data_IF_378772474250
#
_entry.id   IF_378772474250
#
_cell.length_a   1.000
_cell.length_b   1.000
_cell.length_c   1.000
_cell.angle_alpha   90.00
_cell.angle_beta   90.00
_cell.angle_gamma   90.00
#
_symmetry.space_group_name_H-M   'P 1'
#
loop_
_entity.id
_entity.type
_entity.pdbx_description
1 polymer ?
#
# COMPACT_ATOMS: atom_id res chain seq x y z
N UNK A 1 2.56 5.73 7.51
CA UNK A 1 4.36 4.59 7.87
C UNK A 1 4.07 3.02 8.32
N UNK A 2 5.15 2.60 7.93
CA UNK A 2 5.57 1.11 8.27
C UNK A 2 6.19 1.46 9.19
N UNK A 3 5.69 -0.42 9.46
CA UNK A 3 6.95 -1.11 11.10
C UNK A 3 8.18 -0.96 10.24
N UNK A 4 9.27 -0.53 11.17
CA UNK A 4 11.11 -0.52 10.57
C UNK A 4 11.05 -1.95 10.63
N UNK A 5 10.38 -2.77 11.38
CA UNK A 5 10.90 -4.74 11.35
C UNK A 5 10.45 -5.45 10.08
N UNK A 6 9.56 -5.61 9.47
CA UNK A 6 8.85 -6.09 8.56
C UNK A 6 8.72 -4.99 6.57
N UNK A 7 8.60 -3.97 7.17
CA UNK A 7 8.49 -2.48 5.93
C UNK A 7 6.87 -3.04 5.33
N UNK A 8 5.79 -4.05 5.64
CA UNK A 8 5.00 -4.41 5.54
C UNK A 8 3.68 -4.09 5.99
N UNK A 9 3.61 -3.60 7.01
CA UNK A 9 2.58 -3.57 8.09
C UNK A 9 2.36 -2.27 8.63
N UNK A 10 0.96 -1.43 9.24
CA UNK A 10 1.26 -0.42 9.89
C UNK A 10 1.98 -0.35 10.75
N UNK A 11 2.67 1.33 11.39
CA UNK A 11 3.21 1.16 12.65
C UNK A 11 2.43 1.12 13.47
N UNK A 12 2.81 0.87 14.45
CA UNK A 12 2.00 0.19 15.94
C UNK A 12 1.33 1.46 16.79
N UNK A 13 1.57 2.41 16.53
CA UNK A 13 1.50 4.02 17.18
C UNK A 13 0.02 4.46 16.31
N UNK A 14 -0.06 4.03 15.00
CA UNK A 14 -0.67 4.42 13.96
C UNK A 14 -2.09 4.79 14.58
N UNK A 15 -3.00 3.84 15.57
CA UNK A 15 -4.02 3.55 16.60
C UNK A 15 -4.08 4.99 17.46
N UNK A 16 -3.42 5.31 18.06
CA UNK A 16 -2.97 6.39 19.33
C UNK A 16 -2.72 7.90 18.67
N UNK A 17 -2.17 7.39 17.46
CA UNK A 17 -2.08 8.85 16.45
C UNK A 17 -3.37 9.28 15.67
N UNK A 18 -4.83 8.21 15.39
CA UNK A 18 -5.61 8.45 14.76
C UNK A 18 -6.68 9.34 16.34
N UNK A 19 -7.11 8.43 17.63
CA UNK A 19 -7.68 8.64 18.30
C UNK A 19 -7.18 10.22 18.82
N UNK A 20 -5.95 10.53 18.82
CA UNK A 20 -5.49 12.03 19.46
C UNK A 20 -5.31 13.06 18.32
N UNK A 21 -5.04 12.68 17.02
CA UNK A 21 -5.17 14.10 16.36
C UNK A 21 -6.51 14.17 15.41
N UNK A 22 -6.79 12.35 14.40
CA UNK A 22 -8.20 12.37 13.78
C UNK A 22 -9.67 12.76 14.65
N UNK A 23 -9.64 11.89 15.35
CA UNK A 23 -11.09 11.92 15.98
C UNK A 23 -11.14 13.17 16.89
N UNK A 24 -9.94 13.64 17.40
CA UNK A 24 -10.10 15.31 17.94
C UNK A 24 -10.38 16.31 17.25
N UNK A 25 -10.64 16.37 15.85
CA UNK A 25 -10.70 17.35 14.72
C UNK A 25 -12.44 17.31 14.62
N UNK A 26 -13.36 18.10 14.37
CA UNK A 26 -14.30 17.93 14.65
C UNK A 26 -14.37 18.10 13.17
N UNK A 27 -13.86 18.96 12.36
CA UNK A 27 -13.73 19.07 10.98
C UNK A 27 -13.49 17.37 10.04
N UNK A 28 -13.29 16.38 10.80
CA UNK A 28 -13.04 14.88 10.30
C UNK A 28 -13.97 14.14 11.04
N UNK A 29 -14.56 13.03 9.26
CA UNK A 29 -15.72 12.26 10.23
C UNK A 29 -14.62 11.44 11.02
N UNK A 30 -15.88 10.61 11.89
CA UNK A 30 -14.83 9.63 12.73
C UNK A 30 -13.94 8.46 12.02
N UNK A 31 -12.68 7.96 12.39
CA UNK A 31 -12.29 6.98 11.22
C UNK A 31 -12.61 6.28 11.45
N UNK A 32 -12.76 5.54 10.02
CA UNK A 32 -13.44 4.17 9.58
C UNK A 32 -12.05 2.91 9.12
N UNK A 33 -12.07 2.49 10.12
CA UNK A 33 -10.77 1.45 8.72
C UNK A 33 -11.02 0.79 7.62
N UNK A 34 -9.97 0.70 6.66
CA UNK A 34 -10.46 0.17 5.74
C UNK A 34 -11.50 1.15 5.08
N UNK A 35 -12.10 2.04 4.89
CA UNK A 35 -12.59 3.34 4.00
C UNK A 35 -11.26 3.63 3.42
N UNK A 36 -10.38 4.00 3.61
CA UNK A 36 -8.99 4.75 2.97
C UNK A 36 -9.02 5.91 3.32
N UNK A 37 -9.58 6.34 4.37
CA UNK A 37 -9.33 7.93 4.83
C UNK A 37 -7.63 8.00 5.40
N UNK A 38 -7.03 7.32 5.71
CA UNK A 38 -5.79 7.43 5.64
C UNK A 38 -5.05 7.29 3.88
N UNK A 39 -4.43 7.72 3.56
CA UNK A 39 -3.74 7.10 2.20
C UNK A 39 -1.91 7.25 2.26
N UNK A 40 -1.28 6.51 1.32
CA UNK A 40 0.19 7.01 2.08
C UNK A 40 0.87 6.79 0.41
N UNK A 41 1.05 7.97 -0.38
CA UNK A 41 2.11 8.27 -1.80
C UNK A 41 3.33 7.47 -1.15
N UNK A 42 3.84 7.04 -2.59
CA UNK A 42 5.53 6.57 -1.97
C UNK A 42 5.90 7.74 -2.12
N UNK A 43 6.17 9.23 -2.79
CA UNK A 43 7.07 9.95 -2.30
C UNK A 43 6.13 11.54 -2.60
N UNK A 44 6.26 12.62 -1.46
CA UNK A 44 5.56 13.70 -1.89
C UNK A 44 6.72 14.70 -1.80
N UNK A 45 6.30 15.39 -3.10
CA UNK A 45 7.69 16.42 -3.21
C UNK A 45 7.25 17.34 -2.88
N UNK A 46 7.39 18.59 -1.73
CA UNK A 46 7.11 19.89 -1.41
C UNK A 46 7.77 21.49 -2.08
N UNK A 47 7.52 21.93 -2.06
CA UNK A 47 8.19 23.51 -2.99
C UNK A 47 8.95 23.93 -2.24
N UNK A 48 8.54 24.24 -0.71
CA UNK A 48 9.43 24.02 0.48
C UNK A 48 9.61 23.02 1.58
N UNK A 49 10.96 23.02 1.90
CA UNK A 49 11.06 21.91 2.49
C UNK A 49 10.47 22.19 4.27
N UNK A 50 10.52 23.53 4.88
CA UNK A 50 10.36 24.08 5.93
C UNK A 50 8.98 24.30 6.60
N UNK A 51 8.05 24.10 5.16
CA UNK A 51 6.62 24.07 5.46
C UNK A 51 5.71 22.43 5.63
N UNK A 52 5.08 22.42 6.01
CA UNK A 52 3.90 21.30 5.89
C UNK A 52 3.84 20.95 4.60
N UNK A 53 3.27 19.53 4.12
CA UNK A 53 2.76 18.98 3.05
C UNK A 53 1.59 19.32 2.79
N UNK A 54 1.43 20.44 2.67
CA UNK A 54 -0.34 21.29 2.30
C UNK A 54 -0.61 20.93 0.73
N UNK A 55 -1.97 21.13 0.39
CA UNK A 55 -2.13 21.47 -1.09
C UNK A 55 -1.64 22.25 -1.66
N UNK A 56 -1.10 23.35 -1.24
CA UNK A 56 -0.37 24.60 -1.78
C UNK A 56 1.38 24.77 -1.59
N UNK A 57 1.75 24.10 -0.89
CA UNK A 57 2.71 23.83 -0.78
C UNK A 57 3.49 22.02 -1.62
N UNK A 58 2.35 21.33 -1.62
CA UNK A 58 2.91 20.03 -2.50
C UNK A 58 2.94 20.50 -3.54
N UNK A 59 4.43 20.04 -4.10
CA UNK A 59 4.57 20.35 -5.44
C UNK A 59 4.12 18.76 -6.59
N UNK A 60 4.76 17.90 -6.12
CA UNK A 60 4.13 17.11 -6.67
C UNK A 60 4.33 15.44 -6.33
N UNK A 61 3.47 14.68 -6.19
CA UNK A 61 2.98 12.64 -5.65
C UNK A 61 3.37 12.54 -6.73
N UNK A 62 4.72 11.32 -6.57
CA UNK A 62 4.99 10.53 -7.38
C UNK A 62 4.64 8.85 -6.36
N UNK A 63 3.58 7.95 -7.10
CA UNK A 63 3.64 6.55 -7.16
C UNK A 63 4.69 5.41 -7.97
N UNK A 64 5.70 4.75 -7.66
CA UNK A 64 6.10 4.22 -8.23
C UNK A 64 5.62 2.49 -8.52
N UNK A 65 5.77 2.43 -9.79
CA UNK A 65 5.24 0.93 -10.19
C UNK A 65 5.84 0.40 -10.68
N UNK A 66 5.79 -1.28 -9.87
CA UNK A 66 6.85 -2.16 -10.73
C UNK A 66 6.22 -3.40 -11.47
N UNK A 67 6.47 -3.76 -12.33
CA UNK A 67 6.32 -5.42 -12.73
C UNK A 67 5.55 -6.09 -11.95
N UNK A 68 4.56 -7.02 -11.39
CA UNK A 68 3.52 -7.07 -12.57
C UNK A 68 2.37 -5.94 -11.73
N UNK A 69 2.63 -5.07 -11.35
CA UNK A 69 1.76 -3.98 -10.51
C UNK A 69 1.25 -3.06 -11.75
N UNK A 70 -0.21 -2.85 -11.97
CA UNK A 70 -0.47 -2.35 -12.90
C UNK A 70 -0.69 -0.48 -12.50
N UNK A 71 -1.05 0.36 -13.32
CA UNK A 71 -1.50 1.70 -12.22
C UNK A 71 -2.82 1.60 -12.13
N UNK A 72 -3.49 2.17 -11.85
CA UNK A 72 -4.54 2.04 -10.63
C UNK A 72 -5.56 3.50 -10.44
N UNK A 73 -6.38 3.76 -11.53
CA UNK A 73 -7.14 4.60 -11.47
C UNK A 73 -7.79 5.91 -10.05
N UNK A 74 -8.20 4.57 -9.20
CA UNK A 74 -8.24 4.86 -8.10
C UNK A 74 -7.61 5.57 -7.61
N UNK A 75 -6.81 4.89 -6.89
CA UNK A 75 -5.06 5.18 -6.65
C UNK A 75 -4.91 6.54 -7.00
N UNK A 76 -4.52 7.17 -8.18
CA UNK A 76 -4.35 8.14 -8.77
C UNK A 76 -5.37 9.53 -8.27
N UNK A 77 -6.56 9.24 -8.51
CA UNK A 77 -7.49 10.03 -8.10
C UNK A 77 -7.52 10.87 -6.61
N UNK A 78 -7.44 9.48 -5.97
CA UNK A 78 -6.79 9.97 -4.71
C UNK A 78 -5.80 10.62 -4.01
N UNK A 79 -4.82 10.62 -4.97
CA UNK A 79 -3.86 11.02 -4.78
C UNK A 79 -3.75 12.43 -5.52
N UNK A 80 -5.05 12.72 -6.38
CA UNK A 80 -4.83 14.03 -6.59
C UNK A 80 -5.98 15.08 -5.75
N UNK A 81 -6.75 14.15 -5.17
CA UNK A 81 -7.26 15.07 -4.23
C UNK A 81 -6.49 15.40 -3.19
N UNK A 82 -5.37 14.63 -2.66
CA UNK A 82 -4.50 14.60 -1.68
C UNK A 82 -3.77 15.88 -1.87
N UNK A 83 -2.93 15.85 -3.60
CA UNK A 83 -2.09 16.99 -4.17
C UNK A 83 -3.22 18.41 -4.36
N UNK A 84 -4.08 18.24 -4.09
CA UNK A 84 -5.38 19.30 -4.65
C UNK A 84 -5.36 19.69 -6.49
N UNK A 85 -4.60 18.87 -7.23
CA UNK A 85 -4.68 18.49 -8.56
C UNK A 85 -4.19 17.47 -9.19
N UNK A 86 -5.04 16.84 -10.07
CA UNK A 86 -4.24 15.65 -11.05
C UNK A 86 -2.86 15.95 -11.70
N UNK A 87 -2.70 16.48 -11.82
CA UNK A 87 -1.58 17.44 -13.08
C UNK A 87 -0.18 17.22 -11.85
N UNK A 88 -0.68 17.17 -10.49
CA UNK A 88 0.81 16.98 -9.63
C UNK A 88 1.26 15.52 -9.58
N UNK A 89 0.03 14.85 -9.95
CA UNK A 89 0.14 13.30 -9.66
C UNK A 89 0.78 12.54 -10.91
N UNK A 90 2.02 11.59 -10.73
CA UNK A 90 3.16 11.28 -11.51
C UNK A 90 3.09 9.23 -11.08
N UNK A 91 2.80 8.64 -11.84
CA UNK A 91 3.45 7.35 -11.65
C UNK A 91 4.90 7.05 -12.76
N UNK A 92 5.61 6.81 -11.48
CA UNK A 92 6.92 6.23 -12.26
C UNK A 92 7.33 5.02 -12.76
N UNK A 93 7.93 4.10 -13.45
CA UNK A 93 7.85 2.70 -13.89
C UNK A 93 9.28 2.96 -13.77
N UNK A 94 9.91 1.49 -13.50
CA UNK A 94 10.97 1.33 -13.92
C UNK A 94 11.67 1.16 -14.70
N UNK A 95 11.23 1.28 -16.04
CA UNK A 95 11.68 1.85 -17.38
C UNK A 95 11.92 2.85 -17.41
N UNK A 96 11.24 4.13 -16.78
CA UNK A 96 11.84 5.47 -16.34
C UNK A 96 12.68 5.82 -16.06
N UNK A 97 13.54 5.03 -15.01
CA UNK A 97 14.78 5.20 -14.82
C UNK A 97 15.54 4.55 -15.74
N UNK A 98 16.69 4.98 -16.21
CA UNK A 98 18.15 4.78 -16.55
C UNK A 98 18.80 3.84 -16.36
N UNK A 99 18.34 3.20 -15.34
CA UNK A 99 18.68 1.65 -14.76
C UNK A 99 18.76 0.69 -15.90
N UNK A 100 19.68 -0.17 -16.33
CA UNK A 100 19.76 -0.78 -16.91
C UNK A 100 19.23 -2.55 -16.45
N UNK A 101 17.52 -2.18 -16.41
CA UNK A 101 16.67 -3.61 -15.56
C UNK A 101 17.17 -4.28 -16.29
N UNK A 102 18.03 -5.59 -16.50
CA UNK A 102 17.47 -6.65 -16.44
C UNK A 102 16.29 -6.99 -15.88
N UNK A 103 14.85 -7.32 -16.88
CA UNK A 103 14.16 -7.76 -16.24
C UNK A 103 13.67 -8.73 -15.06
N UNK A 104 13.21 -8.35 -14.25
CA UNK A 104 12.94 -9.05 -12.79
C UNK A 104 12.10 -9.66 -12.75
N UNK A 105 12.60 -11.17 -13.66
CA UNK A 105 11.20 -12.13 -13.32
C UNK A 105 11.15 -12.58 -12.27
N UNK A 106 10.05 -12.42 -11.81
CA UNK A 106 9.74 -12.79 -9.79
C UNK A 106 10.09 -14.22 -10.65
N UNK A 107 11.09 -14.57 -9.24
CA UNK A 107 12.07 -16.37 -9.35
C UNK A 107 11.07 -17.06 -8.54
N UNK A 108 9.50 -16.12 -7.97
CA UNK A 108 8.45 -17.67 -7.39
C UNK A 108 7.52 -17.45 -8.18
N UNK A 109 7.29 -18.16 -9.52
CA UNK A 109 6.22 -18.63 -10.02
C UNK A 109 4.79 -18.32 -8.60
N UNK A 110 3.69 -17.52 -8.99
CA UNK A 110 2.60 -17.18 -8.39
C UNK A 110 1.54 -18.36 -8.07
N UNK A 111 1.92 -19.68 -9.25
CA UNK A 111 1.34 -20.64 -9.35
C UNK A 111 2.24 -21.60 -8.12
N UNK A 112 3.62 -21.74 -7.78
CA UNK A 112 4.12 -22.04 -7.17
C UNK A 112 3.65 -21.79 -5.69
N UNK A 113 3.20 -20.59 -5.23
CA UNK A 113 3.14 -20.47 -4.05
C UNK A 113 1.62 -21.42 -3.30
N UNK A 114 0.54 -21.26 -4.94
CA UNK A 114 -0.76 -21.81 -4.40
C UNK A 114 -0.79 -23.48 -4.21
N UNK A 115 0.13 -24.54 -4.90
CA UNK A 115 0.57 -25.76 -4.30
C UNK A 115 1.56 -25.86 -3.19
N UNK A 116 2.40 -25.55 -2.48
CA UNK A 116 2.39 -25.34 -1.48
C UNK A 116 2.27 -24.92 -0.37
N UNK A 117 0.95 -24.09 -0.48
CA UNK A 117 0.08 -23.78 0.20
C UNK A 117 -0.90 -24.88 0.64
N UNK A 118 -1.70 -25.58 -0.76
CA UNK A 118 -2.69 -26.84 -0.40
C UNK A 118 -1.36 -28.30 -0.42
N UNK A 119 -0.40 -28.33 -0.58
CA UNK A 119 0.16 -29.34 0.01
C UNK A 119 0.40 -29.86 1.36
N UNK A 120 0.63 -27.96 1.85
CA UNK A 120 0.99 -27.87 3.43
C UNK A 120 -0.21 -28.10 4.09
N UNK A 121 -0.85 -27.97 3.74
CA UNK A 121 -2.96 -27.84 4.61
C UNK A 121 -3.08 -29.71 4.32
N UNK A 122 -2.85 -29.94 3.30
CA UNK A 122 -3.55 -31.50 3.28
C UNK A 122 -2.64 -32.26 4.53
N UNK A 123 -1.39 -32.22 4.28
CA UNK A 123 -0.26 -32.58 5.06
C UNK A 123 -0.30 -31.93 6.61
N UNK A 124 -1.57 -30.92 6.84
CA UNK A 124 -1.77 -30.92 8.55
C UNK A 124 -3.01 -31.57 8.95
N UNK A 125 -3.94 -31.46 7.81
CA UNK A 125 -5.16 -32.29 7.81
C UNK A 125 -4.87 -33.74 8.23
N UNK A 126 -3.43 -34.85 7.63
CA UNK A 126 -3.47 -35.71 7.84
C UNK A 126 -2.63 -35.85 9.51
N UNK A 127 -1.82 -34.99 9.62
CA UNK A 127 -1.06 -34.84 11.00
C UNK A 127 -2.29 -35.03 12.09
N UNK A 128 -2.73 -34.33 11.85
CA UNK A 128 -3.92 -33.62 12.76
C UNK A 128 -5.04 -34.02 12.97
N UNK A 129 -5.69 -34.74 11.98
CA UNK A 129 -6.76 -35.83 12.03
C UNK A 129 -8.03 -34.52 11.83
N UNK A 130 -7.84 -33.48 12.07
CA UNK A 130 -8.49 -32.06 11.88
C UNK A 130 -9.05 -31.05 10.74
N UNK A 131 -9.96 -30.58 9.96
CA UNK A 131 -10.23 -29.81 9.13
C UNK A 131 -9.03 -28.77 9.31
N UNK A 132 -8.02 -28.42 8.58
CA UNK A 132 -7.34 -26.99 8.32
C UNK A 132 -8.47 -26.25 9.00
N UNK A 133 -7.67 -25.18 9.68
CA UNK A 133 -8.26 -24.21 10.12
C UNK A 133 -8.43 -23.01 8.69
N UNK A 134 -9.89 -22.30 8.78
CA UNK A 134 -10.11 -21.49 7.63
C UNK A 134 -9.23 -20.11 7.30
N UNK A 135 -8.23 -20.25 6.30
CA UNK A 135 -7.45 -19.08 5.69
C UNK A 135 -8.70 -17.90 5.52
N UNK A 136 -8.20 -17.25 6.82
CA UNK A 136 -8.51 -15.46 6.30
C UNK A 136 -7.30 -15.52 5.38
N UNK A 137 -7.30 -16.14 4.20
CA UNK A 137 -7.01 -15.66 3.19
C UNK A 137 -7.46 -14.43 1.92
N UNK A 138 -7.09 -13.02 2.25
CA UNK A 138 -8.08 -12.26 1.78
C UNK A 138 -7.99 -12.68 0.23
N UNK A 139 -9.31 -12.50 -0.35
CA UNK A 139 -9.09 -13.20 -1.61
C UNK A 139 -8.44 -12.51 -2.60
N UNK A 140 -8.22 -12.55 -3.34
CA UNK A 140 -7.24 -12.24 -4.64
C UNK A 140 -8.19 -10.85 -5.27
N UNK A 141 -7.69 -9.26 -4.79
CA UNK A 141 -8.99 -8.73 -5.73
C UNK A 141 -8.76 -8.62 -7.69
N UNK A 142 -9.55 -9.10 -7.90
CA UNK A 142 -9.74 -9.16 -9.39
C UNK A 142 -10.43 -7.45 -9.95
#
# INVERSE_FOLDING_TARGET
MLDSETGSSPHGWIPGWIKKYWDEDPEHPPFKPGKGMIRRPDVTIVKDPKRPPTQDNIKQVVEMKFPPDPADREQAEKYAEIAGDKSKVVAMKSTDCDCTQESQQSKVPAEQLGWAATAARLLMMVITRRPAPGSKIPSPAY
#
